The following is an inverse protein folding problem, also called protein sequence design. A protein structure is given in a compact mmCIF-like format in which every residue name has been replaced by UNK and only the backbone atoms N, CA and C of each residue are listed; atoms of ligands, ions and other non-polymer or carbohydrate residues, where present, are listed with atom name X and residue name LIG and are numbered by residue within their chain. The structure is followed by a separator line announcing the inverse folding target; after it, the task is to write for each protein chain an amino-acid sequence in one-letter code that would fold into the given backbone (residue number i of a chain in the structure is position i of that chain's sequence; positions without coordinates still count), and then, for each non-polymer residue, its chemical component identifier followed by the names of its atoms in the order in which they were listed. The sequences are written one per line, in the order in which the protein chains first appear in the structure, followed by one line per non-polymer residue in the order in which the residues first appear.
data_IF_659243419338
#
_entry.id   IF_659243419338
#
_cell.length_a   1.000
_cell.length_b   1.000
_cell.length_c   1.000
_cell.angle_alpha   90.00
_cell.angle_beta   90.00
_cell.angle_gamma   90.00
#
_symmetry.space_group_name_H-M   'P 1'
#
loop_
_entity.id
_entity.type
_entity.pdbx_description
1 polymer ?
#
# COMPACT_ATOMS: atom_id res chain seq x y z
N UNK A 1 8.06 -16.71 21.43
CA UNK A 1 7.93 -15.14 21.76
C UNK A 1 9.31 -15.58 22.59
N UNK A 2 10.06 -14.75 21.64
CA UNK A 2 11.65 -14.19 22.09
C UNK A 2 11.59 -13.03 23.10
N UNK A 3 11.90 -13.95 24.63
CA UNK A 3 11.96 -12.82 25.31
C UNK A 3 12.68 -11.83 25.46
N UNK A 4 13.93 -11.89 25.03
CA UNK A 4 14.91 -11.06 24.75
C UNK A 4 14.35 -9.61 23.87
N UNK A 5 13.60 -10.24 23.07
CA UNK A 5 13.43 -9.20 21.79
C UNK A 5 12.56 -7.64 22.25
N UNK A 6 13.06 -6.84 22.06
CA UNK A 6 12.64 -5.20 22.39
C UNK A 6 11.41 -4.67 22.15
N UNK A 7 10.85 -5.50 20.96
CA UNK A 7 9.37 -5.33 20.21
C UNK A 7 8.25 -6.68 20.69
N UNK A 8 7.85 -6.13 21.55
CA UNK A 8 6.19 -6.46 21.49
C UNK A 8 5.03 -6.66 20.53
N UNK A 9 4.79 -7.40 19.37
CA UNK A 9 3.86 -7.10 18.61
C UNK A 9 2.42 -7.98 19.26
N UNK A 10 1.29 -6.96 19.66
CA UNK A 10 -0.12 -7.64 19.96
C UNK A 10 -1.33 -7.06 19.32
N UNK A 11 -2.33 -7.94 19.43
CA UNK A 11 -3.30 -7.59 18.57
C UNK A 11 -4.22 -5.86 19.44
N UNK A 12 -4.31 -5.09 18.73
CA UNK A 12 -4.72 -3.81 19.25
C UNK A 12 -5.95 -3.70 19.89
N UNK A 13 -6.91 -5.09 19.42
CA UNK A 13 -8.42 -4.87 20.23
C UNK A 13 -8.26 -6.19 21.20
N UNK A 14 -7.28 -6.62 21.28
CA UNK A 14 -7.01 -7.75 22.44
C UNK A 14 -8.25 -8.72 22.79
N UNK A 15 -8.67 -9.19 21.58
CA UNK A 15 -9.71 -10.63 21.76
C UNK A 15 -9.15 -11.48 21.46
N UNK A 16 -8.91 -12.43 21.92
CA UNK A 16 -8.14 -13.73 22.46
C UNK A 16 -9.58 -14.80 22.49
N UNK A 17 -9.16 -16.11 21.91
CA UNK A 17 -10.33 -16.99 21.52
C UNK A 17 -10.64 -17.70 20.52
N UNK A 18 -11.60 -18.27 20.55
CA UNK A 18 -11.93 -19.54 19.23
C UNK A 18 -12.98 -18.89 18.40
N UNK A 19 -12.22 -18.19 17.54
CA UNK A 19 -12.94 -17.17 16.72
C UNK A 19 -14.10 -17.98 15.70
N UNK A 20 -13.50 -19.34 15.23
CA UNK A 20 -14.24 -20.05 14.30
C UNK A 20 -15.73 -20.17 14.69
N UNK A 21 -16.35 -20.31 13.62
CA UNK A 21 -18.27 -20.30 14.01
C UNK A 21 -18.59 -19.74 15.45
N UNK A 22 -17.93 -19.06 15.91
CA UNK A 22 -18.56 -18.33 17.20
C UNK A 22 -19.00 -16.67 16.73
N UNK A 23 -20.53 -16.83 17.19
CA UNK A 23 -21.09 -15.56 16.92
C UNK A 23 -21.05 -14.18 17.64
N UNK A 24 -20.19 -14.72 18.74
CA UNK A 24 -19.96 -14.05 20.01
C UNK A 24 -18.63 -12.90 19.76
N UNK A 25 -18.01 -13.38 18.38
CA UNK A 25 -16.77 -12.57 17.77
C UNK A 25 -17.21 -12.27 16.25
N UNK A 26 -19.17 -12.27 15.88
CA UNK A 26 -18.80 -12.00 14.24
C UNK A 26 -18.34 -10.26 13.75
N UNK A 27 -18.31 -9.50 15.03
CA UNK A 27 -17.84 -8.08 14.35
C UNK A 27 -16.36 -7.90 14.04
N UNK A 28 -15.42 -9.19 14.05
CA UNK A 28 -14.40 -8.61 14.15
C UNK A 28 -14.05 -10.03 12.70
N UNK A 29 -14.65 -10.47 12.40
CA UNK A 29 -14.92 -12.08 11.67
C UNK A 29 -14.54 -11.03 10.14
N UNK A 30 -13.69 -11.87 9.27
CA UNK A 30 -12.94 -11.65 7.85
C UNK A 30 -12.85 -12.44 7.09
N UNK A 31 -13.52 -13.77 7.39
CA UNK A 31 -13.36 -14.85 6.29
C UNK A 31 -14.39 -15.97 6.81
N UNK A 32 -15.48 -16.46 5.79
CA UNK A 32 -15.52 -15.92 4.00
C UNK A 32 -16.63 -15.13 4.39
N UNK A 33 -16.32 -14.21 2.83
CA UNK A 33 -17.40 -13.43 2.58
C UNK A 33 -18.30 -14.38 1.65
N UNK A 34 -18.44 -15.68 1.52
CA UNK A 34 -19.10 -16.14 0.51
C UNK A 34 -19.60 -17.71 1.36
N UNK A 35 -21.19 -17.89 1.02
CA UNK A 35 -21.63 -19.07 1.42
C UNK A 35 -20.82 -20.56 0.75
N UNK A 36 -20.92 -20.11 -0.98
CA UNK A 36 -20.39 -20.69 -1.56
C UNK A 36 -19.11 -20.43 -2.41
N UNK A 37 -18.43 -20.99 -3.34
CA UNK A 37 -17.37 -21.18 -4.09
C UNK A 37 -18.03 -19.55 -5.03
N UNK A 38 -16.70 -18.53 -5.01
CA UNK A 38 -17.11 -17.36 -5.51
C UNK A 38 -16.53 -17.25 -6.86
N UNK A 39 -16.48 -16.57 -7.40
CA UNK A 39 -16.33 -16.87 -9.01
C UNK A 39 -15.11 -17.11 -9.37
N UNK A 40 -14.04 -16.85 -8.45
CA UNK A 40 -12.96 -17.18 -8.66
C UNK A 40 -11.71 -18.22 -7.58
N UNK A 41 -12.90 -18.94 -7.11
CA UNK A 41 -12.71 -20.00 -6.15
C UNK A 41 -12.77 -18.92 -4.42
N UNK A 42 -11.62 -19.92 -3.97
CA UNK A 42 -11.51 -19.47 -2.43
C UNK A 42 -12.32 -19.70 -1.47
N UNK A 43 -12.06 -19.61 -0.24
CA UNK A 43 -13.05 -20.21 0.69
C UNK A 43 -14.33 -19.97 0.69
N UNK A 44 -14.89 -20.94 1.27
CA UNK A 44 -16.91 -20.87 1.56
C UNK A 44 -17.06 -20.72 3.31
N UNK A 45 -18.10 -21.08 3.46
CA UNK A 45 -19.00 -21.18 4.62
C UNK A 45 -19.59 -19.83 5.00
N UNK A 46 -19.36 -18.90 4.77
CA UNK A 46 -20.16 -17.89 4.86
C UNK A 46 -19.08 -16.91 6.42
N UNK A 47 -19.12 -15.56 6.85
CA UNK A 47 -18.66 -14.88 7.46
C UNK A 47 -18.59 -15.21 8.83
N UNK A 48 -17.44 -16.16 9.54
CA UNK A 48 -17.20 -17.16 10.44
C UNK A 48 -16.17 -16.97 11.40
N UNK A 49 -15.07 -16.42 10.60
CA UNK A 49 -13.74 -16.61 11.26
C UNK A 49 -13.08 -15.47 10.92
N UNK A 50 -12.10 -15.18 11.98
CA UNK A 50 -10.65 -13.92 11.81
C UNK A 50 -9.56 -14.48 11.52
N UNK A 51 -9.30 -14.51 9.97
CA UNK A 51 -7.75 -15.20 9.46
C UNK A 51 -7.08 -13.78 9.46
N UNK A 52 -7.45 -12.28 9.10
CA UNK A 52 -6.56 -11.35 8.49
C UNK A 52 -6.66 -10.10 10.13
N UNK A 53 -5.24 -10.16 10.39
CA UNK A 53 -4.93 -9.48 11.32
C UNK A 53 -4.31 -7.85 10.66
N UNK A 54 -4.11 -6.79 11.47
CA UNK A 54 -3.14 -5.88 11.70
C UNK A 54 -2.48 -5.92 13.04
N UNK A 55 -1.35 -6.29 13.47
CA UNK A 55 -0.97 -6.69 14.92
C UNK A 55 0.34 -5.13 14.57
N UNK A 56 0.32 -4.80 16.01
CA UNK A 56 1.31 -3.54 16.32
C UNK A 56 1.97 -3.80 17.25
N UNK A 57 3.13 -2.74 17.45
CA UNK A 57 4.26 -2.43 18.54
C UNK A 57 3.53 -2.32 19.52
N UNK A 58 3.47 -2.92 20.80
CA UNK A 58 2.99 -2.48 21.95
C UNK A 58 3.39 -1.21 22.61
N UNK A 59 4.01 -0.66 22.03
CA UNK A 59 4.46 0.55 22.49
C UNK A 59 3.48 2.06 21.19
N UNK A 60 2.81 1.04 20.20
CA UNK A 60 2.21 2.55 19.81
C UNK A 60 0.46 2.49 20.24
N UNK A 61 0.03 1.60 20.86
CA UNK A 61 -0.94 1.98 21.88
C UNK A 61 -1.24 3.11 22.68
N UNK A 62 0.43 3.26 23.41
CA UNK A 62 0.77 4.26 24.51
C UNK A 62 1.21 5.39 23.65
N UNK A 63 1.96 5.39 22.68
CA UNK A 63 3.19 6.80 22.03
C UNK A 63 2.47 7.90 22.41
N UNK A 64 3.10 8.71 22.26
CA UNK A 64 2.46 10.25 22.07
C UNK A 64 3.46 10.61 20.86
N UNK A 65 3.82 10.04 19.83
CA UNK A 65 4.57 10.98 18.71
C UNK A 65 3.54 9.71 17.30
N UNK A 66 3.22 8.87 17.56
CA UNK A 66 2.08 7.97 16.67
C UNK A 66 2.34 6.92 17.70
N UNK A 67 0.36 6.86 17.67
CA UNK A 67 -0.24 6.25 18.47
C UNK A 67 -1.65 5.57 18.02
N UNK A 68 -2.43 4.38 18.51
CA UNK A 68 -3.25 3.73 17.47
C UNK A 68 -4.33 4.42 17.90
N UNK A 69 -5.23 4.49 17.76
CA UNK A 69 -6.72 5.05 17.72
C UNK A 69 -7.74 4.30 18.04
N UNK A 70 -7.87 3.94 19.26
CA UNK A 70 -9.06 3.27 19.71
C UNK A 70 -10.30 2.90 18.91
N UNK A 71 -11.01 1.78 18.61
CA UNK A 71 -11.98 1.54 18.00
C UNK A 71 -11.99 1.70 16.93
N UNK A 72 -10.82 2.07 16.06
CA UNK A 72 -10.78 2.21 14.46
C UNK A 72 -10.18 0.92 14.23
N UNK A 73 -9.87 -0.10 14.63
CA UNK A 73 -9.94 -1.53 13.98
C UNK A 73 -10.80 -1.88 13.50
N UNK A 74 -11.16 -2.46 12.69
CA UNK A 74 -12.45 -2.82 11.62
C UNK A 74 -12.02 -3.67 10.65
N UNK A 75 -13.42 -4.99 10.76
CA UNK A 75 -12.75 -5.57 9.09
C UNK A 75 -13.95 -4.54 8.03
N UNK A 76 -13.65 -4.51 7.42
CA UNK A 76 -14.37 -3.14 6.35
C UNK A 76 -14.97 -4.19 5.20
N UNK A 77 -16.41 -3.24 5.68
CA UNK A 77 -17.62 -4.34 5.17
C UNK A 77 -18.55 -5.23 6.30
N UNK A 78 -17.88 -5.86 7.26
CA UNK A 78 -18.59 -6.19 8.49
C UNK A 78 -19.60 -5.24 9.10
N UNK A 79 -20.51 -5.70 9.41
CA UNK A 79 -21.74 -4.85 9.84
C UNK A 79 -21.60 -6.07 11.24
N UNK A 80 -21.40 -6.86 11.55
CA UNK A 80 -21.61 -6.97 12.98
C UNK A 80 -22.94 -8.24 13.07
N UNK A 81 -23.55 -8.24 11.92
CA UNK A 81 -24.84 -8.57 11.65
C UNK A 81 -25.20 -10.13 10.78
N UNK A 82 -23.28 -10.58 9.86
CA UNK A 82 -23.53 -11.52 8.69
C UNK A 82 -22.92 -12.45 9.40
N UNK A 83 -23.32 -13.56 10.20
CA UNK A 83 -22.50 -14.27 10.82
C UNK A 83 -22.93 -15.60 10.21
N UNK A 84 -22.15 -16.21 9.28
CA UNK A 84 -22.37 -17.44 8.24
C UNK A 84 -23.25 -17.32 7.23
N UNK A 85 -23.34 -16.20 6.53
CA UNK A 85 -23.61 -15.46 5.87
C UNK A 85 -22.77 -15.24 4.52
N UNK A 86 -23.28 -14.31 3.40
CA UNK A 86 -22.75 -13.79 2.75
C UNK A 86 -22.65 -12.59 2.79
N UNK A 87 -21.57 -11.97 2.91
CA UNK A 87 -21.14 -10.12 3.16
C UNK A 87 -22.19 -9.32 2.02
N UNK A 88 -22.38 -10.17 1.10
CA UNK A 88 -23.28 -9.48 0.05
C UNK A 88 -25.14 -9.43 0.59
N UNK A 89 -25.21 -10.13 1.64
CA UNK A 89 -26.56 -10.72 2.02
C UNK A 89 -27.43 -9.51 2.54
N UNK A 90 -28.60 -9.12 1.88
CA UNK A 90 -29.29 -7.94 2.20
C UNK A 90 -29.75 -7.80 3.47
N UNK A 91 -30.04 -9.06 4.65
CA UNK A 91 -30.52 -8.44 5.88
C UNK A 91 -29.62 -8.15 7.06
N UNK A 92 -27.83 -8.35 6.27
CA UNK A 92 -26.81 -7.33 6.87
C UNK A 92 -27.26 -6.07 6.76
N UNK A 93 -27.85 -5.33 7.55
CA UNK A 93 -27.62 -3.86 7.38
C UNK A 93 -26.74 -3.49 8.54
N UNK A 94 -26.59 -2.00 8.61
CA UNK A 94 -25.30 -1.02 9.22
C UNK A 94 -24.88 -0.36 8.50
N UNK A 95 -23.33 -0.04 9.26
CA UNK A 95 -22.58 0.92 8.31
C UNK A 95 -22.06 1.23 7.45
N UNK A 96 -21.74 -0.03 6.68
CA UNK A 96 -21.40 -0.62 5.16
C UNK A 96 -22.55 -1.11 4.61
N UNK A 97 -22.85 0.30 3.15
CA UNK A 97 -23.64 0.15 2.35
C UNK A 97 -23.34 -1.44 1.70
N UNK A 98 -24.53 -1.83 1.37
CA UNK A 98 -25.15 -2.31 0.31
C UNK A 98 -24.10 -2.73 -0.96
N UNK A 99 -23.82 -1.59 -1.90
CA UNK A 99 -22.54 -1.40 -2.69
C UNK A 99 -21.47 -1.77 -2.35
N UNK A 100 -21.01 -1.53 -1.24
CA UNK A 100 -19.54 -1.91 -0.94
C UNK A 100 -19.64 -3.29 -0.35
N UNK A 101 -20.26 -3.79 0.07
CA UNK A 101 -20.77 -4.85 0.53
C UNK A 101 -20.93 -6.27 -1.15
N UNK A 102 -21.25 -5.62 -1.77
CA UNK A 102 -21.50 -6.56 -2.98
C UNK A 102 -20.26 -6.51 -4.06
N UNK A 103 -19.40 -5.14 -3.34
CA UNK A 103 -18.28 -4.97 -4.30
C UNK A 103 -17.25 -5.95 -3.35
N UNK A 104 -16.94 -5.89 -2.33
CA UNK A 104 -16.42 -6.86 -1.17
C UNK A 104 -16.35 -8.36 -1.53
N UNK A 105 -17.73 -8.82 -1.98
CA UNK A 105 -17.99 -10.39 -2.29
C UNK A 105 -17.22 -10.46 -3.65
N UNK A 106 -17.12 -9.84 -4.59
CA UNK A 106 -16.83 -9.99 -5.63
C UNK A 106 -15.60 -9.78 -6.22
N UNK A 107 -14.90 -9.30 -4.88
CA UNK A 107 -13.48 -8.86 -4.56
C UNK A 107 -12.56 -10.18 -3.94
N UNK A 108 -13.17 -10.68 -2.74
CA UNK A 108 -12.23 -11.28 -2.14
C UNK A 108 -12.71 -12.66 -1.24
N UNK A 109 -12.61 -13.77 -0.58
CA UNK A 109 -13.36 -14.42 0.03
C UNK A 109 -12.97 -13.90 1.37
N UNK A 110 -11.90 -13.02 1.34
CA UNK A 110 -11.43 -11.91 2.77
C UNK A 110 -12.39 -10.60 2.72
N UNK A 111 -12.29 -10.01 4.01
CA UNK A 111 -12.54 -8.88 4.15
C UNK A 111 -11.41 -8.08 4.28
N UNK A 112 -10.79 -6.90 3.89
CA UNK A 112 -9.66 -6.06 4.17
C UNK A 112 -10.27 -5.70 5.65
N UNK A 113 -8.71 -5.50 6.48
CA UNK A 113 -8.72 -5.14 8.09
C UNK A 113 -8.08 -3.55 8.29
N UNK A 114 -8.66 -2.71 8.34
CA UNK A 114 -8.56 -1.41 8.50
C UNK A 114 -8.19 -0.78 10.27
N UNK A 115 -7.44 -0.01 10.27
CA UNK A 115 -7.32 0.64 11.86
C UNK A 115 -6.49 2.12 11.48
N UNK A 116 -6.95 3.08 12.51
CA UNK A 116 -6.37 4.70 12.00
C UNK A 116 -4.92 4.63 13.08
N UNK A 117 -4.21 5.41 12.81
CA UNK A 117 -2.97 5.64 13.47
C UNK A 117 -3.36 7.44 13.68
N UNK A 118 -2.98 7.76 14.71
CA UNK A 118 -2.79 9.32 14.99
C UNK A 118 -1.28 9.50 15.23
N UNK A 119 -1.24 10.89 15.14
CA UNK A 119 0.67 11.34 14.92
C UNK A 119 0.44 12.96 15.08
N UNK A 120 1.17 13.07 16.41
CA UNK A 120 1.25 14.36 16.38
C UNK A 120 2.31 15.16 15.69
N UNK A 121 3.40 14.67 15.18
CA UNK A 121 3.92 15.17 13.78
C UNK A 121 3.22 15.63 12.92
N UNK A 122 3.41 16.83 11.92
CA UNK A 122 2.64 16.94 10.91
C UNK A 122 3.72 15.93 10.42
N UNK A 123 3.42 14.96 9.44
CA UNK A 123 3.91 14.36 7.91
C UNK A 123 3.51 15.79 7.47
N UNK A 124 4.59 16.79 7.56
CA UNK A 124 4.69 17.01 5.84
C UNK A 124 4.80 15.73 4.84
N UNK A 125 4.27 15.52 4.38
CA UNK A 125 4.51 14.67 3.02
C UNK A 125 5.03 15.93 2.20
N UNK A 126 6.63 16.03 2.60
CA UNK A 126 7.37 16.81 1.79
C UNK A 126 7.29 15.56 0.59
N UNK A 127 6.23 16.21 -0.06
CA UNK A 127 6.56 15.96 -1.68
C UNK A 127 8.14 16.61 -1.61
N UNK A 128 9.35 16.49 -1.40
CA UNK A 128 10.46 16.66 -1.69
C UNK A 128 9.79 17.14 -2.90
N UNK A 129 9.38 18.42 -3.32
CA UNK A 129 8.94 19.20 -4.75
C UNK A 129 10.56 18.40 -5.56
N UNK A 130 10.49 17.87 -5.94
CA UNK A 130 11.57 17.58 -7.14
C UNK A 130 11.12 18.15 -8.14
N UNK A 131 11.65 19.24 -7.59
CA UNK A 131 12.17 20.77 -8.26
C UNK A 131 12.55 20.35 -9.16
N UNK A 132 13.55 19.34 -9.31
CA UNK A 132 13.58 18.78 -10.31
C UNK A 132 12.97 18.25 -11.77
N UNK A 133 12.02 18.05 -11.76
CA UNK A 133 10.80 18.45 -12.44
C UNK A 133 10.20 19.51 -13.41
N UNK A 134 10.51 20.18 -12.62
CA UNK A 134 10.74 21.61 -13.48
C UNK A 134 11.82 22.05 -14.29
N UNK A 135 13.17 21.30 -13.78
CA UNK A 135 14.24 21.84 -14.42
C UNK A 135 14.94 20.97 -15.86
N UNK A 136 13.91 19.26 -15.62
CA UNK A 136 14.53 18.61 -16.40
C UNK A 136 12.97 18.18 -16.97
N UNK A 137 13.13 17.41 -18.51
CA UNK A 137 11.51 17.08 -18.70
C UNK A 137 12.15 16.06 -19.98
N UNK A 138 11.50 14.71 -19.64
CA UNK A 138 12.01 13.49 -20.61
C UNK A 138 11.21 14.01 -22.53
N UNK A 139 11.56 14.22 -22.76
CA UNK A 139 11.13 14.59 -24.95
C UNK A 139 10.10 13.83 -24.64
N UNK A 140 10.53 11.85 -24.83
CA UNK A 140 9.83 10.56 -25.68
C UNK A 140 10.03 9.91 -24.21
N UNK A 141 8.75 9.26 -23.70
CA UNK A 141 9.18 8.10 -23.06
C UNK A 141 8.93 6.86 -23.72
N UNK A 142 8.87 6.65 -24.64
CA UNK A 142 9.00 5.46 -25.63
C UNK A 142 10.39 5.52 -26.51
N UNK A 143 11.16 4.96 -25.68
CA UNK A 143 12.94 4.87 -26.75
C UNK A 143 13.08 3.64 -27.19
N UNK A 144 13.73 3.70 -27.97
CA UNK A 144 14.89 2.49 -28.87
C UNK A 144 15.78 2.50 -28.41
N UNK A 145 16.53 3.59 -29.18
CA UNK A 145 18.45 4.02 -28.60
C UNK A 145 18.97 5.12 -28.19
N UNK A 146 17.83 5.95 -27.92
CA UNK A 146 18.96 7.29 -27.17
C UNK A 146 17.27 8.08 -26.77
N UNK A 147 17.79 8.13 -25.30
CA UNK A 147 16.55 9.16 -24.44
C UNK A 147 16.76 10.66 -24.55
N UNK A 148 16.11 11.42 -24.76
CA UNK A 148 16.67 12.70 -24.94
C UNK A 148 15.48 13.43 -23.58
N UNK A 149 16.50 14.24 -23.05
CA UNK A 149 15.85 14.82 -21.51
C UNK A 149 16.46 16.42 -22.05
N UNK A 150 15.32 17.31 -21.80
CA UNK A 150 15.02 18.71 -22.03
C UNK A 150 15.19 19.07 -20.59
N UNK A 151 16.62 20.50 -20.45
CA UNK A 151 16.50 21.08 -19.56
C UNK A 151 15.59 22.20 -19.49
N UNK A 152 15.04 22.56 -18.72
CA UNK A 152 14.27 23.82 -18.36
C UNK A 152 14.61 25.11 -18.16
N UNK A 153 15.48 24.37 -17.17
CA UNK A 153 16.23 25.69 -16.34
C UNK A 153 17.57 25.53 -16.07
N UNK A 154 18.21 26.42 -15.08
CA UNK A 154 19.89 25.52 -14.75
C UNK A 154 19.46 24.90 -13.57
N UNK A 155 20.08 23.42 -14.15
CA UNK A 155 20.63 22.64 -13.45
C UNK A 155 21.78 22.95 -12.84
N UNK A 156 22.44 22.22 -11.54
CA UNK A 156 23.40 22.47 -10.94
C UNK A 156 24.77 21.88 -11.74
N UNK A 157 26.32 22.20 -11.46
CA UNK A 157 27.07 22.42 -12.76
C UNK A 157 27.51 20.98 -12.36
N UNK A 158 26.95 19.93 -11.39
CA UNK A 158 27.40 18.42 -11.67
C UNK A 158 25.97 18.14 -10.68
N UNK A 159 25.31 16.94 -11.82
CA UNK A 159 24.48 16.43 -11.97
C UNK A 159 24.54 14.97 -12.28
N UNK A 160 23.84 13.80 -11.29
CA UNK A 160 23.93 12.64 -12.21
C UNK A 160 22.07 11.83 -12.04
N UNK A 161 22.45 11.42 -13.09
CA UNK A 161 20.93 10.52 -13.20
C UNK A 161 21.20 8.79 -13.10
N UNK A 162 20.46 8.53 -12.52
CA UNK A 162 20.30 7.08 -12.28
C UNK A 162 19.38 6.22 -12.85
N UNK A 163 19.40 5.51 -13.63
CA UNK A 163 18.11 4.33 -14.66
C UNK A 163 17.96 2.93 -13.58
N UNK A 164 17.14 2.72 -13.52
CA UNK A 164 16.84 2.10 -12.74
C UNK A 164 15.42 0.78 -13.13
N UNK A 165 16.01 -0.42 -13.56
CA UNK A 165 14.67 -1.39 -13.81
C UNK A 165 13.51 -1.27 -12.84
N UNK A 166 12.62 -2.30 -13.53
CA UNK A 166 11.18 -2.49 -12.39
C UNK A 166 11.68 -3.27 -11.14
N UNK A 167 13.08 -4.09 -11.06
CA UNK A 167 12.93 -4.72 -9.84
C UNK A 167 14.21 -4.06 -8.51
N UNK A 168 14.15 -2.26 -9.52
CA UNK A 168 14.99 -1.14 -8.33
C UNK A 168 16.42 -1.69 -8.64
N UNK A 169 16.91 -2.39 -9.66
CA UNK A 169 18.34 -2.93 -10.03
C UNK A 169 18.91 -1.41 -10.43
N UNK A 170 19.99 -0.88 -10.17
CA UNK A 170 20.69 0.58 -11.25
C UNK A 170 21.25 0.14 -12.26
N UNK A 171 20.78 0.20 -13.49
CA UNK A 171 21.20 -0.39 -14.83
C UNK A 171 21.95 0.45 -15.35
N UNK A 172 21.87 1.61 -15.01
CA UNK A 172 22.59 3.20 -16.21
C UNK A 172 23.13 4.25 -15.19
N UNK A 173 23.94 4.66 -14.69
CA UNK A 173 24.63 6.23 -14.41
C UNK A 173 25.15 6.82 -15.35
N UNK A 174 24.40 8.30 -15.65
CA UNK A 174 25.00 9.13 -16.57
C UNK A 174 25.68 10.70 -15.15
N UNK A 175 26.45 10.79 -15.21
CA UNK A 175 27.12 12.07 -14.68
C UNK A 175 27.31 13.15 -16.34
N UNK A 176 26.56 14.14 -15.08
CA UNK A 176 26.38 15.51 -16.29
C UNK A 176 26.99 15.94 -16.28
N UNK A 177 28.36 16.84 -16.51
CA UNK A 177 29.30 17.93 -16.68
C UNK A 177 29.27 18.83 -17.66
N UNK A 178 28.92 20.08 -17.23
CA UNK A 178 29.19 21.61 -17.87
C UNK A 178 27.92 21.11 -18.97
N UNK A 179 26.74 22.02 -18.63
CA UNK A 179 25.52 21.75 -19.73
C UNK A 179 25.93 23.28 -20.37
N UNK A 180 26.26 22.72 -21.70
CA UNK A 180 26.15 23.99 -22.66
C UNK A 180 24.90 24.37 -23.42
N UNK A 181 24.17 23.01 -23.75
CA UNK A 181 22.88 23.02 -24.05
C UNK A 181 22.09 22.35 -23.43
N UNK A 182 20.62 22.65 -23.89
CA UNK A 182 19.15 22.32 -23.11
C UNK A 182 18.84 21.33 -23.17
N UNK A 183 19.71 20.37 -24.18
CA UNK A 183 19.30 18.94 -24.26
C UNK A 183 20.33 18.05 -23.41
N UNK A 184 20.03 16.70 -23.05
CA UNK A 184 20.97 15.66 -22.54
C UNK A 184 20.26 14.39 -23.69
N UNK A 185 21.40 13.94 -24.18
CA UNK A 185 20.95 12.51 -24.91
C UNK A 185 21.39 11.63 -24.18
N UNK A 186 20.54 10.44 -23.42
CA UNK A 186 21.62 9.05 -22.91
C UNK A 186 21.24 8.17 -24.15
N UNK A 187 22.35 7.22 -24.29
CA UNK A 187 22.50 6.49 -25.62
C UNK A 187 21.78 5.32 -24.18
N UNK A 188 20.83 4.65 -24.79
CA UNK A 188 20.04 3.32 -23.93
C UNK A 188 19.90 2.25 -24.84
N UNK A 189 20.63 1.84 -26.10
CA UNK A 189 20.63 0.75 -26.62
C UNK A 189 21.19 -0.04 -26.06
N UNK A 190 22.23 -0.53 -24.96
CA UNK A 190 22.96 -1.12 -24.08
C UNK A 190 21.50 -1.40 -23.09
N UNK A 191 20.13 -1.19 -22.87
CA UNK A 191 19.47 -1.59 -22.24
C UNK A 191 18.33 -2.55 -22.93
N UNK A 192 18.08 -3.42 -21.93
CA UNK A 192 16.82 -4.44 -22.51
C UNK A 192 15.33 -3.88 -22.31
N UNK A 193 14.51 -4.47 -23.69
CA UNK A 193 13.15 -3.86 -23.46
C UNK A 193 12.14 -4.07 -21.82
N UNK A 194 11.86 -2.82 -21.70
CA UNK A 194 11.17 -2.59 -20.41
C UNK A 194 10.87 -1.46 -19.78
N UNK A 195 10.10 -1.10 -18.92
CA UNK A 195 9.97 -0.14 -17.93
C UNK A 195 11.22 -0.06 -17.19
N UNK A 196 11.63 1.21 -16.87
CA UNK A 196 12.57 1.72 -16.32
C UNK A 196 12.21 3.32 -15.45
N UNK A 197 12.70 3.32 -14.64
CA UNK A 197 12.76 4.61 -14.06
C UNK A 197 13.77 5.58 -13.89
N UNK A 198 13.77 7.12 -13.60
CA UNK A 198 15.44 7.46 -13.80
C UNK A 198 15.04 8.56 -12.50
N UNK A 199 15.92 8.32 -12.23
CA UNK A 199 16.64 9.30 -10.99
C UNK A 199 17.60 10.36 -10.60
N UNK A 200 17.48 11.61 -10.40
CA UNK A 200 18.31 11.92 -10.07
C UNK A 200 19.03 12.52 -8.80
N UNK A 201 20.00 12.58 -8.83
CA UNK A 201 20.69 12.69 -7.23
C UNK A 201 21.57 14.80 -7.37
N UNK A 202 21.14 15.32 -6.63
CA UNK A 202 21.80 16.52 -6.43
C UNK A 202 23.21 16.58 -6.11
#
# INVERSE_FOLDING_TARGET
LDASNAIVMVDPINTPGTWHNNENFQDIHTQSTRLGSGPNGGASGGLDDRFDFITISENIITNQNIKYVPESYKALGNNANCFNLNISDETCTGEYSQTLRNQLFSMSDHLPVIMKLETTKEFVLNNQDFSFVEDLKIYNTLVSDNLTLVIQNSLPNRASIHIFNMLGQKAKTIIINNINNNTIQIDTSDLESGLYFLISDE
#
